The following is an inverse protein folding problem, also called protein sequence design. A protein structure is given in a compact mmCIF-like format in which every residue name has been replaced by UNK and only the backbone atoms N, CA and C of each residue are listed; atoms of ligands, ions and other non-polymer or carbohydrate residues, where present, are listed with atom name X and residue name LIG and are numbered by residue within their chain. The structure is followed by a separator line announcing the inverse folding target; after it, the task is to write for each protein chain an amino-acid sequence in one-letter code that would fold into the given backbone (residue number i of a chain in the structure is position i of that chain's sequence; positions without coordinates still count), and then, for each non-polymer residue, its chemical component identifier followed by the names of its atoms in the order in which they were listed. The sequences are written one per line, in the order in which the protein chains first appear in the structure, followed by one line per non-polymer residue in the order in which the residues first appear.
data_IF_053957842817
#
_entry.id   IF_053957842817
#
_cell.length_a   1.000
_cell.length_b   1.000
_cell.length_c   1.000
_cell.angle_alpha   90.00
_cell.angle_beta   90.00
_cell.angle_gamma   90.00
#
_symmetry.space_group_name_H-M   'P 1'
#
loop_
_entity.id
_entity.type
_entity.pdbx_description
1 polymer ?
#
# COMPACT_ATOMS: atom_id res chain seq x y z
N UNK A 1 -48.38 29.62 9.85
CA UNK A 1 -47.31 30.25 10.76
C UNK A 1 -46.09 30.00 9.61
N UNK A 2 -44.99 30.58 9.00
CA UNK A 2 -43.86 29.89 8.46
C UNK A 2 -43.29 29.60 9.23
N UNK A 3 -42.43 28.67 8.73
CA UNK A 3 -41.76 27.82 9.45
C UNK A 3 -40.27 28.16 10.39
N UNK A 4 -40.19 28.25 11.28
CA UNK A 4 -39.35 28.26 12.08
C UNK A 4 -38.41 27.07 12.71
N UNK A 5 -37.79 26.85 11.14
CA UNK A 5 -36.75 25.94 10.97
C UNK A 5 -35.29 26.92 11.92
N UNK A 6 -34.69 26.74 13.11
CA UNK A 6 -33.94 27.52 13.28
C UNK A 6 -32.87 27.59 12.24
N UNK A 7 -32.44 28.54 12.08
CA UNK A 7 -31.08 29.10 11.16
C UNK A 7 -30.27 29.09 11.50
N UNK A 8 -29.62 27.46 11.45
CA UNK A 8 -28.66 26.61 12.29
C UNK A 8 -27.32 27.77 11.29
N UNK A 9 -26.01 28.44 11.66
CA UNK A 9 -25.40 28.82 10.53
C UNK A 9 -24.85 27.63 9.53
N UNK A 10 -24.48 28.57 8.37
CA UNK A 10 -24.15 27.16 7.60
C UNK A 10 -22.62 25.87 8.00
N UNK A 11 -21.96 27.07 9.04
CA UNK A 11 -21.02 26.65 9.64
C UNK A 11 -21.42 24.90 10.40
N UNK A 12 -22.50 25.30 11.20
CA UNK A 12 -23.01 24.10 11.97
C UNK A 12 -23.74 23.04 11.41
N UNK A 13 -24.21 23.50 10.04
CA UNK A 13 -24.76 22.25 9.12
C UNK A 13 -23.41 21.11 8.43
N UNK A 14 -22.62 21.50 8.31
CA UNK A 14 -21.29 21.14 7.94
C UNK A 14 -21.13 20.38 9.08
N UNK A 15 -20.60 20.93 10.63
CA UNK A 15 -19.76 20.56 11.46
C UNK A 15 -21.19 19.02 12.01
N UNK A 16 -22.69 19.39 11.88
CA UNK A 16 -23.55 18.22 11.80
C UNK A 16 -23.03 17.24 10.69
N UNK A 17 -22.92 17.87 9.30
CA UNK A 17 -22.72 16.63 8.74
C UNK A 17 -21.13 15.82 8.75
N UNK A 18 -20.06 16.71 8.91
CA UNK A 18 -18.64 15.96 9.23
C UNK A 18 -18.63 15.89 10.52
N UNK A 19 -19.10 16.05 11.49
CA UNK A 19 -18.77 15.33 12.78
C UNK A 19 -18.67 14.00 12.65
N UNK A 20 -18.50 12.89 11.93
CA UNK A 20 -18.49 11.45 11.71
C UNK A 20 -17.14 11.05 10.87
N UNK A 21 -16.88 12.12 10.10
CA UNK A 21 -15.53 11.77 9.05
C UNK A 21 -15.04 13.07 9.00
N UNK A 22 -13.72 12.86 9.97
CA UNK A 22 -13.01 13.89 9.85
C UNK A 22 -11.43 13.69 8.47
N UNK A 23 -11.07 14.72 7.84
CA UNK A 23 -10.10 14.40 7.14
C UNK A 23 -8.39 13.27 7.65
N UNK A 24 -8.23 12.41 7.05
CA UNK A 24 -7.25 11.92 7.84
C UNK A 24 -6.34 11.50 6.50
N UNK A 25 -6.11 11.76 5.56
CA UNK A 25 -5.61 11.10 4.24
C UNK A 25 -6.42 10.41 3.70
N UNK A 26 -6.86 9.18 3.74
CA UNK A 26 -7.30 8.06 3.06
C UNK A 26 -8.64 8.18 2.79
N UNK A 27 -8.97 9.20 3.63
CA UNK A 27 -10.90 9.94 3.05
C UNK A 27 -10.33 11.07 2.31
N UNK A 28 -9.62 11.63 1.72
CA UNK A 28 -9.70 12.67 1.00
C UNK A 28 -10.49 12.82 0.12
N UNK A 29 -10.26 11.95 -1.17
CA UNK A 29 -11.34 12.08 -2.13
C UNK A 29 -13.07 12.30 -1.82
N UNK A 30 -13.38 11.52 -0.59
CA UNK A 30 -14.61 11.63 -0.34
C UNK A 30 -14.81 13.40 1.12
N UNK A 31 -14.25 13.36 1.39
CA UNK A 31 -13.99 14.70 2.40
C UNK A 31 -14.26 16.02 1.18
N UNK A 32 -12.77 15.59 0.21
CA UNK A 32 -13.23 16.90 -1.02
C UNK A 32 -14.34 17.09 -1.61
N UNK A 33 -14.84 15.98 -1.71
CA UNK A 33 -16.46 15.74 -2.66
C UNK A 33 -16.82 16.70 -2.10
N UNK A 34 -17.75 16.15 -0.72
CA UNK A 34 -18.11 16.53 0.07
C UNK A 34 -18.13 18.23 0.72
N UNK A 35 -16.75 19.25 0.93
CA UNK A 35 -16.64 20.37 0.74
C UNK A 35 -17.05 21.00 -0.43
N UNK A 36 -16.62 20.06 -1.88
CA UNK A 36 -17.10 21.20 -3.09
C UNK A 36 -18.79 21.46 -3.21
N UNK A 37 -19.11 19.63 -2.94
CA UNK A 37 -20.88 20.13 -3.04
C UNK A 37 -21.18 21.23 -1.88
N UNK A 38 -21.09 21.07 -0.76
CA UNK A 38 -21.17 22.13 0.15
C UNK A 38 -20.99 23.62 -0.30
N UNK A 39 -19.45 23.88 -0.97
CA UNK A 39 -18.82 25.19 -1.34
C UNK A 39 -20.19 25.74 -2.77
N UNK A 40 -20.49 24.90 -3.46
CA UNK A 40 -21.13 24.72 -4.38
C UNK A 40 -22.48 25.29 -4.15
N UNK A 41 -22.85 25.01 -3.39
CA UNK A 41 -24.37 25.20 -3.00
C UNK A 41 -24.48 26.91 -2.05
N UNK A 42 -23.19 27.23 -2.05
CA UNK A 42 -23.29 28.71 -1.02
C UNK A 42 -22.40 29.43 -2.39
N UNK A 43 -22.39 29.21 -3.26
CA UNK A 43 -21.59 30.23 -4.52
C UNK A 43 -20.29 30.54 -3.90
N UNK A 44 -19.47 29.50 -2.74
CA UNK A 44 -17.91 30.35 -2.06
C UNK A 44 -16.81 29.15 -2.66
N UNK A 45 -17.43 28.10 -3.82
CA UNK A 45 -16.23 27.30 -4.65
C UNK A 45 -14.97 27.96 -4.96
N UNK A 46 -15.26 28.84 -5.67
CA UNK A 46 -13.87 30.28 -5.96
C UNK A 46 -13.14 29.97 -5.36
N UNK A 47 -13.30 30.86 -3.84
CA UNK A 47 -12.24 31.17 -3.04
C UNK A 47 -11.76 29.89 -2.20
N UNK A 48 -11.90 28.93 -2.44
CA UNK A 48 -11.39 27.58 -2.05
C UNK A 48 -10.12 27.30 -3.40
N UNK A 49 -10.66 26.89 -4.88
CA UNK A 49 -10.22 26.77 -6.06
C UNK A 49 -9.00 27.46 -6.55
N UNK A 50 -8.91 29.15 -6.22
CA UNK A 50 -8.13 30.27 -6.63
C UNK A 50 -7.23 31.00 -5.30
N UNK A 51 -6.49 31.44 -5.97
CA UNK A 51 -5.63 31.76 -4.85
C UNK A 51 -6.49 33.46 -5.12
N UNK A 52 -6.32 33.61 -3.67
CA UNK A 52 -6.29 35.03 -3.10
C UNK A 52 -6.10 36.24 -4.08
N UNK A 53 -6.47 37.13 -4.62
CA UNK A 53 -6.39 38.26 -5.63
C UNK A 53 -5.56 39.54 -4.35
N UNK A 54 -4.39 39.59 -5.38
CA UNK A 54 -2.99 40.61 -5.02
C UNK A 54 -3.95 41.95 -3.95
N UNK A 55 -3.34 42.01 -2.55
CA UNK A 55 -4.16 43.62 -2.00
C UNK A 55 -4.22 44.79 -2.95
N UNK A 56 -5.15 45.24 -2.89
CA UNK A 56 -4.99 46.52 -3.82
C UNK A 56 -4.31 47.90 -2.86
N UNK A 57 -2.95 47.74 -3.12
CA UNK A 57 -2.23 48.39 -2.41
C UNK A 57 -1.74 50.13 -3.49
N UNK A 58 -1.83 51.30 -2.58
CA UNK A 58 -1.23 52.55 -3.59
C UNK A 58 0.35 52.33 -3.57
N UNK A 59 0.84 52.34 -5.30
CA UNK A 59 1.91 51.70 -5.25
C UNK A 59 2.49 53.18 -6.04
N UNK A 60 3.34 53.80 -5.61
CA UNK A 60 3.90 54.87 -6.16
C UNK A 60 3.53 55.51 -7.87
N UNK A 61 2.93 56.21 -8.01
CA UNK A 61 2.78 56.94 -9.23
C UNK A 61 1.40 56.12 -10.02
N UNK A 62 0.65 54.76 -9.41
CA UNK A 62 -0.82 54.50 -9.92
C UNK A 62 -1.72 55.70 -8.95
N UNK A 63 -2.89 55.48 -9.67
CA UNK A 63 -4.17 55.95 -9.19
C UNK A 63 -4.52 54.72 -7.66
N UNK A 64 -5.22 55.91 -6.84
CA UNK A 64 -5.41 55.07 -5.72
C UNK A 64 -6.58 54.12 -5.59
N UNK A 65 -6.75 52.81 -5.31
CA UNK A 65 -7.76 51.65 -5.33
C UNK A 65 -9.38 52.04 -5.62
N UNK A 66 -9.79 51.48 -6.30
CA UNK A 66 -11.02 51.84 -6.63
C UNK A 66 -12.03 51.31 -5.10
N UNK A 67 -12.81 51.98 -4.85
CA UNK A 67 -13.93 51.43 -3.53
C UNK A 67 -15.00 50.12 -4.03
N UNK A 68 -14.72 50.09 -5.13
CA UNK A 68 -15.15 48.45 -5.49
C UNK A 68 -14.27 47.13 -5.51
N UNK A 69 -13.17 47.59 -5.82
CA UNK A 69 -11.66 46.38 -5.74
C UNK A 69 -11.49 46.43 -4.22
N UNK A 70 -11.65 47.51 -3.59
CA UNK A 70 -11.31 47.17 -1.75
C UNK A 70 -12.77 46.19 -0.83
N UNK A 71 -13.69 46.66 -1.89
CA UNK A 71 -14.70 45.50 -1.24
C UNK A 71 -14.45 44.24 -1.41
N UNK A 72 -14.24 44.29 -3.19
CA UNK A 72 -14.10 42.64 -3.37
C UNK A 72 -13.09 41.79 -2.87
N UNK A 73 -12.00 42.36 -2.42
CA UNK A 73 -10.77 42.20 -1.25
C UNK A 73 -11.14 41.69 -0.77
N UNK A 74 -11.91 42.64 0.34
CA UNK A 74 -12.48 42.72 1.46
C UNK A 74 -13.32 41.03 1.68
N UNK A 75 -14.26 40.96 0.77
CA UNK A 75 -15.45 40.09 0.65
C UNK A 75 -14.53 38.78 0.38
N UNK A 76 -13.55 38.55 -0.44
CA UNK A 76 -12.35 37.20 -0.66
C UNK A 76 -11.95 37.00 0.83
N UNK A 77 -11.23 38.00 1.35
CA UNK A 77 -10.74 37.77 2.64
C UNK A 77 -11.27 37.23 3.74
N UNK A 78 -12.61 37.55 3.77
CA UNK A 78 -13.59 36.54 4.98
C UNK A 78 -14.19 35.44 4.29
N UNK A 79 -14.21 35.72 3.05
CA UNK A 79 -15.16 33.81 2.58
C UNK A 79 -13.88 32.96 2.48
N UNK A 80 -13.07 33.78 2.13
CA UNK A 80 -11.44 32.58 2.76
C UNK A 80 -11.52 32.29 4.11
N UNK A 81 -11.66 32.90 4.90
CA UNK A 81 -11.41 32.68 6.21
C UNK A 81 -12.48 31.78 6.67
N UNK A 82 -13.74 32.40 6.41
CA UNK A 82 -15.04 30.84 6.40
C UNK A 82 -14.96 29.39 6.50
N UNK A 83 -14.33 29.59 4.82
CA UNK A 83 -13.55 28.54 4.49
C UNK A 83 -12.15 27.70 5.13
N UNK A 84 -11.66 28.28 5.44
CA UNK A 84 -10.35 27.56 6.59
C UNK A 84 -10.58 27.31 7.90
N UNK A 85 -11.75 27.99 8.33
CA UNK A 85 -12.18 27.55 9.78
C UNK A 85 -13.02 25.99 9.46
N UNK A 86 -13.72 26.36 8.65
CA UNK A 86 -14.83 24.69 8.03
C UNK A 86 -13.70 23.85 8.11
N UNK A 87 -12.27 24.12 7.15
CA UNK A 87 -11.72 23.22 7.10
C UNK A 87 -10.94 22.44 7.87
N UNK A 88 -10.60 23.42 9.05
CA UNK A 88 -9.56 23.25 10.13
C UNK A 88 -10.78 22.35 10.84
N UNK A 89 -11.80 22.54 11.10
CA UNK A 89 -12.46 21.39 12.61
C UNK A 89 -12.89 20.54 11.61
N UNK A 90 -12.96 20.27 10.44
CA UNK A 90 -13.03 18.98 9.98
C UNK A 90 -12.14 17.86 9.73
N UNK A 91 -10.95 18.67 10.26
CA UNK A 91 -9.63 17.51 10.27
C UNK A 91 -9.34 17.25 11.69
N UNK A 92 -8.16 16.17 11.71
CA UNK A 92 -7.63 15.72 12.54
C UNK A 92 -6.58 16.71 13.58
N UNK A 93 -6.73 17.02 15.21
CA UNK A 93 -5.78 17.82 15.78
C UNK A 93 -4.67 18.47 15.51
N UNK A 94 -3.89 17.04 14.77
CA UNK A 94 -2.51 17.01 14.35
C UNK A 94 -2.53 18.03 13.54
N UNK A 95 -3.35 18.05 12.14
CA UNK A 95 -3.63 18.80 10.98
C UNK A 95 -3.88 20.48 11.05
N UNK A 96 -4.88 20.00 12.30
CA UNK A 96 -5.30 21.53 12.60
C UNK A 96 -3.91 22.44 13.39
N UNK A 97 -3.25 22.09 13.77
CA UNK A 97 -2.10 23.08 14.36
C UNK A 97 -1.38 23.05 13.21
N UNK A 98 -0.70 22.26 12.15
CA UNK A 98 -0.35 22.52 11.08
C UNK A 98 -0.48 23.12 10.38
N UNK A 99 -2.21 23.22 10.49
CA UNK A 99 -2.62 23.92 9.01
C UNK A 99 -3.21 25.64 9.19
N UNK A 100 -3.80 25.59 10.82
CA UNK A 100 -4.36 27.02 11.67
C UNK A 100 -4.08 28.37 11.12
N UNK A 101 -2.99 28.31 10.58
CA UNK A 101 -2.37 29.63 10.07
C UNK A 101 -2.65 30.30 8.74
N UNK A 102 -3.22 29.06 7.52
CA UNK A 102 -3.34 29.45 6.10
C UNK A 102 -4.38 29.66 5.96
N UNK A 103 -4.84 30.17 4.43
CA UNK A 103 -6.01 30.50 3.94
C UNK A 103 -6.57 29.69 3.56
N UNK A 104 -8.04 29.45 3.02
CA UNK A 104 -8.61 28.41 2.39
C UNK A 104 -8.19 27.19 1.10
N UNK A 105 -7.52 28.52 0.07
CA UNK A 105 -6.59 28.04 -0.86
C UNK A 105 -5.38 26.97 -0.43
N UNK A 106 -4.61 28.26 0.09
CA UNK A 106 -3.09 27.73 0.26
C UNK A 106 -3.27 26.00 1.03
N UNK A 107 -4.24 25.88 2.57
CA UNK A 107 -4.05 24.69 2.77
C UNK A 107 -4.97 23.95 2.19
N UNK A 108 -6.06 23.94 0.85
CA UNK A 108 -6.06 22.90 0.32
C UNK A 108 -4.62 22.78 -0.70
N UNK A 109 -3.86 23.28 -1.37
CA UNK A 109 -2.66 23.02 -1.82
C UNK A 109 -2.07 22.25 -1.11
N UNK A 110 -1.84 22.44 0.94
CA UNK A 110 -0.94 21.52 1.19
C UNK A 110 -1.23 20.43 1.65
N UNK A 111 -2.65 19.95 1.83
CA UNK A 111 -3.38 19.02 1.79
C UNK A 111 -3.23 18.31 0.53
N UNK A 112 -3.55 18.83 -0.68
CA UNK A 112 -3.21 17.68 -1.69
C UNK A 112 -1.52 17.44 -1.86
N UNK A 113 -0.35 18.55 -1.28
CA UNK A 113 1.12 18.15 -1.19
C UNK A 113 1.23 17.10 -0.46
N UNK A 114 0.60 16.80 1.07
CA UNK A 114 0.64 15.47 1.83
C UNK A 114 0.28 14.33 1.44
N UNK A 115 -1.01 14.66 0.60
CA UNK A 115 -1.62 13.05 0.25
C UNK A 115 -1.01 12.44 -1.09
N UNK A 116 -0.40 13.91 -1.77
CA UNK A 116 1.10 13.14 -3.03
C UNK A 116 1.93 12.35 -2.36
N UNK A 117 2.57 13.37 -1.33
CA UNK A 117 3.78 12.97 -0.44
C UNK A 117 3.61 11.65 0.26
N UNK A 118 2.56 11.51 0.51
CA UNK A 118 2.09 9.92 0.95
C UNK A 118 1.76 8.83 0.24
N UNK A 119 0.80 9.06 -0.74
CA UNK A 119 1.53 8.61 -2.02
C UNK A 119 2.36 7.74 -2.15
N UNK A 120 3.53 8.81 -2.62
CA UNK A 120 5.36 8.65 -2.96
C UNK A 120 5.49 8.03 -2.33
N UNK A 121 5.50 8.20 -1.21
CA UNK A 121 6.39 7.43 0.22
C UNK A 121 5.89 6.02 0.52
N UNK A 122 4.78 5.82 0.19
CA UNK A 122 4.05 4.33 0.23
C UNK A 122 4.39 3.76 -0.82
N UNK A 123 3.99 4.28 -2.34
CA UNK A 123 4.77 3.46 -3.35
C UNK A 123 6.04 2.93 -3.01
N UNK A 124 7.67 4.13 -2.66
CA UNK A 124 8.80 3.69 -2.68
C UNK A 124 8.91 2.72 -1.49
N UNK A 125 8.15 2.52 -0.55
CA UNK A 125 8.23 1.99 0.57
C UNK A 125 7.77 0.30 -0.05
N UNK A 126 6.36 0.14 -0.50
CA UNK A 126 6.03 -0.87 -1.06
C UNK A 126 7.47 -1.76 -2.49
N UNK A 127 7.61 -0.77 -3.11
CA UNK A 127 8.74 -1.32 -4.62
C UNK A 127 9.73 -1.40 -3.09
N UNK A 128 10.72 -0.98 -2.34
CA UNK A 128 11.35 -1.80 -1.57
C UNK A 128 11.44 -2.76 -0.93
N UNK A 129 10.32 -2.99 -0.47
CA UNK A 129 9.90 -4.67 0.12
C UNK A 129 9.09 -5.37 -0.78
N UNK A 130 8.72 -5.23 -1.87
CA UNK A 130 8.78 -6.43 -2.91
C UNK A 130 9.94 -6.94 -3.55
N UNK A 131 10.85 -5.97 -4.15
CA UNK A 131 12.04 -6.03 -4.23
C UNK A 131 12.68 -6.82 -3.15
N UNK A 132 12.50 -6.83 -2.14
CA UNK A 132 13.16 -7.33 -1.11
C UNK A 132 13.18 -8.96 -0.86
N UNK A 133 11.43 -9.05 -1.10
CA UNK A 133 10.30 -10.08 -0.73
C UNK A 133 11.04 -11.44 -1.63
N UNK A 134 12.06 -12.30 -1.25
CA UNK A 134 12.14 -13.39 -1.68
C UNK A 134 11.66 -14.87 -1.08
N UNK A 135 11.47 -15.95 -1.58
CA UNK A 135 11.03 -17.02 -0.70
C UNK A 135 12.20 -17.76 -0.01
N UNK A 136 12.21 -17.83 1.35
CA UNK A 136 13.16 -18.19 1.87
C UNK A 136 12.94 -20.46 2.20
N UNK A 137 14.09 -20.55 2.42
CA UNK A 137 14.16 -22.39 2.66
C UNK A 137 13.19 -22.98 3.56
N UNK A 138 12.43 -23.53 3.23
CA UNK A 138 10.96 -24.52 4.58
C UNK A 138 10.07 -23.38 4.83
N UNK A 139 9.93 -22.36 4.41
CA UNK A 139 8.79 -21.47 4.60
C UNK A 139 7.84 -22.20 3.44
N UNK A 140 6.52 -21.45 3.80
CA UNK A 140 5.30 -22.27 2.97
C UNK A 140 5.34 -21.06 1.79
N UNK A 141 5.22 -21.97 0.67
CA UNK A 141 5.29 -20.98 -1.13
C UNK A 141 4.02 -20.20 -0.56
N UNK A 142 2.67 -20.66 0.01
CA UNK A 142 1.52 -20.10 -0.10
C UNK A 142 1.18 -18.82 0.43
N UNK A 143 2.38 -18.52 1.65
CA UNK A 143 2.21 -17.34 2.47
C UNK A 143 3.16 -16.33 1.73
N UNK A 144 4.19 -16.79 0.94
CA UNK A 144 4.99 -16.35 -0.16
C UNK A 144 3.81 -15.55 -1.13
N UNK A 145 3.49 -16.66 -1.75
CA UNK A 145 2.93 -15.89 -2.80
C UNK A 145 1.63 -15.07 -2.52
N UNK A 146 1.13 -15.03 -1.82
CA UNK A 146 0.45 -14.32 -1.13
C UNK A 146 1.08 -13.17 -0.89
N UNK A 147 1.56 -13.28 -0.25
CA UNK A 147 2.74 -11.71 0.01
C UNK A 147 3.10 -10.98 -1.51
N UNK A 148 3.91 -11.49 -2.22
CA UNK A 148 3.80 -11.32 -3.24
C UNK A 148 2.44 -10.10 -4.00
N UNK A 149 1.54 -11.09 -4.19
CA UNK A 149 -0.01 -10.61 -4.39
C UNK A 149 -0.14 -9.61 -3.91
N UNK A 150 -0.08 -9.30 -2.74
CA UNK A 150 -0.41 -8.40 -1.81
C UNK A 150 0.81 -7.41 -2.77
N UNK A 151 1.67 -6.96 -2.97
CA UNK A 151 2.50 -5.97 -3.50
C UNK A 151 2.20 -5.48 -4.61
N UNK A 152 1.87 -6.66 -5.89
CA UNK A 152 1.44 -5.84 -6.55
C UNK A 152 0.11 -5.46 -6.35
N UNK A 153 -1.27 -5.91 -5.78
CA UNK A 153 -2.11 -5.08 -5.69
C UNK A 153 -2.34 -4.03 -5.19
N UNK A 154 -0.96 -3.35 -4.27
CA UNK A 154 -0.80 -2.60 -3.45
C UNK A 154 0.03 -1.51 -4.70
N UNK A 155 0.46 -2.18 -5.20
CA UNK A 155 1.10 -0.86 -6.30
C UNK A 155 0.21 -0.77 -7.64
N UNK A 156 -1.41 -1.69 -7.84
CA UNK A 156 -2.55 -1.40 -8.60
C UNK A 156 -2.66 -0.05 -7.77
N UNK A 157 -2.70 -0.09 -6.74
CA UNK A 157 -4.15 0.71 -5.98
C UNK A 157 -3.46 2.17 -5.92
N UNK A 158 -2.00 2.37 -6.16
CA UNK A 158 -1.32 3.20 -6.40
C UNK A 158 -0.82 3.43 -7.53
N UNK A 159 -1.77 3.39 -8.67
CA UNK A 159 -1.60 3.78 -10.11
C UNK A 159 -0.78 3.01 -10.78
N UNK A 160 0.59 1.76 -10.52
CA UNK A 160 1.12 1.56 -10.67
C UNK A 160 0.91 0.17 -11.15
N UNK A 161 0.21 -0.70 -12.04
CA UNK A 161 -0.17 -1.81 -12.25
C UNK A 161 0.68 -2.58 -12.47
N UNK A 162 1.18 -3.60 -11.81
CA UNK A 162 2.09 -4.39 -12.41
C UNK A 162 1.11 -5.75 -13.93
N UNK A 163 2.43 -5.89 -14.52
CA UNK A 163 1.56 -6.71 -16.00
C UNK A 163 1.80 -8.09 -15.67
N UNK A 164 0.73 -9.09 -15.71
CA UNK A 164 0.26 -10.07 -15.16
C UNK A 164 1.67 -10.88 -15.55
N UNK A 165 2.07 -10.93 -16.81
CA UNK A 165 3.53 -11.53 -17.05
C UNK A 165 4.91 -11.23 -15.89
N UNK A 166 4.85 -9.79 -15.84
CA UNK A 166 5.85 -9.25 -14.80
C UNK A 166 5.83 -9.72 -13.27
N UNK A 167 4.12 -9.98 -13.04
CA UNK A 167 4.10 -10.52 -11.66
C UNK A 167 4.95 -12.18 -11.47
N UNK A 168 4.30 -12.92 -12.89
CA UNK A 168 4.13 -14.40 -12.75
C UNK A 168 6.36 -14.38 -12.88
N UNK A 169 6.95 -13.00 -13.51
CA UNK A 169 8.29 -13.79 -13.60
C UNK A 169 8.98 -12.76 -12.53
N UNK A 170 8.60 -11.83 -11.80
CA UNK A 170 8.94 -11.56 -10.38
C UNK A 170 8.99 -12.59 -9.15
N UNK A 171 7.63 -13.37 -9.29
CA UNK A 171 7.86 -14.16 -8.47
C UNK A 171 8.74 -15.64 -8.81
N UNK A 172 8.83 -15.75 -9.69
CA UNK A 172 9.81 -17.20 -10.33
C UNK A 172 11.05 -16.71 -10.20
N UNK A 173 11.52 -15.66 -10.41
CA UNK A 173 12.79 -15.35 -10.41
C UNK A 173 13.79 -15.17 -8.88
N UNK A 174 12.34 -14.89 -7.55
CA UNK A 174 12.74 -14.56 -6.77
C UNK A 174 12.45 -15.92 -5.56
N UNK A 175 12.34 -17.44 -6.16
CA UNK A 175 11.61 -18.18 -5.91
C UNK A 175 13.55 -18.57 -4.78
N UNK A 176 13.34 -19.42 -3.94
CA UNK A 176 14.54 -20.32 -3.08
C UNK A 176 15.33 -21.02 -3.94
N UNK A 177 16.68 -21.42 -3.87
CA UNK A 177 16.91 -22.71 -4.43
C UNK A 177 16.43 -24.16 -4.73
N UNK A 178 15.13 -24.45 -3.60
CA UNK A 178 14.68 -25.56 -3.47
C UNK A 178 13.72 -25.13 -4.64
N UNK A 179 13.34 -24.66 -5.15
CA UNK A 179 12.47 -24.48 -6.51
C UNK A 179 12.93 -24.39 -7.46
N UNK A 180 14.61 -25.24 -7.86
CA UNK A 180 15.72 -24.70 -9.03
C UNK A 180 15.11 -25.85 -10.16
N UNK A 181 14.58 -26.94 -9.78
CA UNK A 181 14.02 -28.19 -10.32
C UNK A 181 12.89 -27.65 -10.96
N UNK A 182 11.76 -26.83 -10.26
CA UNK A 182 10.73 -26.12 -10.57
C UNK A 182 11.09 -25.31 -12.01
N UNK A 183 12.19 -24.27 -11.48
CA UNK A 183 12.13 -23.76 -12.76
C UNK A 183 12.67 -24.20 -13.85
N UNK A 184 13.59 -24.86 -13.93
CA UNK A 184 14.25 -25.61 -14.87
C UNK A 184 13.03 -26.46 -15.70
N UNK A 185 12.01 -26.73 -15.29
CA UNK A 185 10.74 -27.95 -15.62
C UNK A 185 10.05 -26.92 -16.31
N UNK A 186 9.58 -25.74 -15.76
CA UNK A 186 8.77 -24.35 -16.09
C UNK A 186 9.44 -23.48 -17.18
N UNK A 187 10.74 -23.52 -17.60
CA UNK A 187 11.51 -22.59 -18.53
C UNK A 187 10.47 -23.35 -19.91
N UNK A 188 11.09 -24.85 -19.74
CA UNK A 188 11.37 -25.99 -20.70
C UNK A 188 10.11 -25.88 -21.20
N UNK A 189 8.82 -26.08 -20.25
CA UNK A 189 7.65 -25.83 -20.51
C UNK A 189 7.40 -24.63 -21.51
N UNK A 190 7.40 -23.40 -21.09
CA UNK A 190 6.70 -22.28 -21.39
C UNK A 190 7.12 -22.05 -22.88
N UNK A 191 8.80 -21.85 -23.13
CA UNK A 191 8.84 -22.26 -24.49
C UNK A 191 8.60 -22.52 -25.55
N UNK A 192 7.61 -23.58 -25.18
CA UNK A 192 6.58 -24.59 -25.95
C UNK A 192 5.41 -24.03 -26.48
N UNK A 193 4.68 -23.25 -25.19
CA UNK A 193 3.18 -23.13 -24.94
C UNK A 193 2.32 -21.84 -25.56
N UNK A 194 3.23 -20.70 -25.67
CA UNK A 194 2.69 -19.65 -25.89
C UNK A 194 1.51 -18.97 -25.56
N UNK A 195 1.32 -19.28 -24.14
CA UNK A 195 0.43 -19.45 -23.38
C UNK A 195 0.69 -18.19 -21.94
N UNK A 196 0.23 -17.10 -21.68
CA UNK A 196 0.47 -16.08 -21.00
C UNK A 196 -0.38 -17.11 -19.60
N UNK A 197 0.85 -17.36 -18.73
CA UNK A 197 0.27 -17.92 -16.95
C UNK A 197 0.12 -16.67 -16.14
N UNK A 198 -0.86 -16.61 -15.20
CA UNK A 198 -1.43 -16.22 -14.56
C UNK A 198 -1.17 -16.76 -12.89
N UNK A 199 -0.93 -15.25 -12.21
CA UNK A 199 -0.02 -15.77 -10.66
C UNK A 199 -1.03 -16.63 -10.14
N UNK A 200 -2.24 -16.96 -10.14
CA UNK A 200 -3.23 -18.07 -9.98
C UNK A 200 -3.23 -19.54 -10.27
N UNK A 201 -2.36 -19.36 -11.83
CA UNK A 201 -2.05 -20.91 -12.38
C UNK A 201 -0.98 -20.91 -11.71
N UNK A 202 0.18 -20.05 -11.42
CA UNK A 202 1.58 -20.52 -11.04
C UNK A 202 1.59 -21.15 -9.62
N UNK A 203 0.63 -20.23 -8.75
CA UNK A 203 0.18 -20.72 -7.47
C UNK A 203 -0.08 -22.34 -7.31
N UNK A 204 -0.93 -22.22 -8.00
CA UNK A 204 -1.33 -24.20 -8.36
C UNK A 204 -0.49 -25.28 -8.62
N UNK A 205 0.64 -24.70 -9.17
CA UNK A 205 1.88 -25.42 -10.09
C UNK A 205 3.14 -25.13 -9.11
N UNK A 206 2.72 -24.21 -8.12
CA UNK A 206 4.22 -24.11 -7.04
C UNK A 206 3.58 -24.95 -5.80
N UNK A 207 2.59 -25.15 -5.79
CA UNK A 207 2.21 -26.06 -4.61
C UNK A 207 1.70 -27.28 -4.91
N UNK A 208 1.72 -27.35 -5.96
CA UNK A 208 1.89 -28.88 -5.99
C UNK A 208 3.42 -29.40 -6.14
N UNK A 209 4.00 -28.84 -6.64
CA UNK A 209 5.85 -28.64 -6.58
C UNK A 209 6.14 -29.29 -4.71
N UNK A 210 5.59 -28.44 -4.26
CA UNK A 210 6.11 -27.83 -2.70
C UNK A 210 5.92 -29.65 -1.90
N UNK A 211 4.70 -29.93 -2.36
CA UNK A 211 3.99 -31.44 -2.36
C UNK A 211 5.56 -32.62 -2.48
N UNK A 212 6.22 -32.11 -3.35
CA UNK A 212 7.49 -33.26 -3.99
C UNK A 212 8.92 -33.01 -3.01
N UNK A 213 8.59 -31.98 -2.17
CA UNK A 213 10.12 -31.56 -1.32
C UNK A 213 10.49 -32.18 -0.05
N UNK A 214 11.23 -32.95 0.09
CA UNK A 214 11.89 -33.51 1.28
C UNK A 214 11.34 -32.88 2.40
N UNK A 215 10.75 -33.21 3.34
CA UNK A 215 9.76 -33.01 4.44
C UNK A 215 11.24 -32.56 5.71
N UNK A 216 11.70 -31.34 5.62
CA UNK A 216 12.77 -31.37 6.51
C UNK A 216 12.65 -31.68 8.02
N UNK A 217 11.67 -31.79 8.62
CA UNK A 217 11.35 -32.87 9.67
C UNK A 217 11.56 -34.21 10.31
N UNK A 218 12.10 -34.71 8.83
CA UNK A 218 12.16 -35.94 9.28
C UNK A 218 13.50 -36.40 9.25
N UNK A 219 14.14 -36.63 10.21
CA UNK A 219 15.16 -36.90 11.03
C UNK A 219 15.09 -38.58 10.26
N UNK A 220 16.53 -38.66 9.63
CA UNK A 220 16.71 -40.03 8.69
C UNK A 220 16.83 -40.89 9.59
N UNK A 221 15.37 -41.40 10.19
CA UNK A 221 15.92 -43.15 11.51
C UNK A 221 17.22 -43.89 10.00
N UNK A 222 18.52 -43.59 10.52
CA UNK A 222 19.39 -44.03 9.74
C UNK A 222 19.44 -45.57 10.17
N UNK A 223 18.77 -46.48 9.21
CA UNK A 223 18.64 -48.09 9.76
C UNK A 223 19.73 -48.57 9.15
N UNK A 224 21.09 -49.09 10.60
CA UNK A 224 21.73 -49.52 10.39
C UNK A 224 21.18 -50.64 10.35
N UNK A 225 21.48 -51.32 8.71
CA UNK A 225 21.53 -52.77 9.05
C UNK A 225 22.81 -53.04 9.47
N UNK A 226 22.82 -53.61 10.46
CA UNK A 226 23.61 -54.58 11.27
C UNK A 226 23.98 -55.69 10.50
N UNK A 227 25.02 -55.68 9.38
CA UNK A 227 25.80 -56.61 8.30
C UNK A 227 26.50 -57.90 9.95
N UNK A 228 25.37 -58.71 9.51
CA UNK A 228 26.52 -60.10 10.36
C UNK A 228 27.79 -60.32 9.93
N UNK A 229 28.46 -60.16 11.20
CA UNK A 229 30.17 -60.32 11.28
C UNK A 229 30.21 -62.04 11.10
N UNK A 230 29.87 -62.87 9.92
CA UNK A 230 30.20 -64.31 10.36
C UNK A 230 31.75 -64.15 10.63
N UNK A 231 32.34 -64.80 11.69
CA UNK A 231 33.12 -65.40 12.05
C UNK A 231 33.84 -66.80 11.47
N UNK A 232 34.43 -66.43 10.58
CA UNK A 232 34.97 -67.89 10.02
C UNK A 232 36.08 -67.85 11.33
N UNK A 233 35.77 -69.66 11.69
CA UNK A 233 36.63 -69.94 12.90
C UNK A 233 37.00 -71.35 12.06
N UNK A 234 38.35 -71.34 11.49
CA UNK A 234 39.42 -72.09 10.83
C UNK A 234 39.83 -73.47 11.76
N UNK A 235 39.20 -74.96 12.02
CA UNK A 235 39.26 -75.71 12.97
C UNK A 235 40.92 -76.18 12.26
N UNK A 236 42.18 -76.28 13.09
CA UNK A 236 43.25 -77.18 12.68
C UNK A 236 43.47 -77.79 13.77
N UNK A 237 43.30 -79.61 13.38
CA UNK A 237 43.16 -80.63 14.13
C UNK A 237 44.43 -80.51 14.42
N UNK A 238 44.79 -80.76 15.91
CA UNK A 238 46.09 -81.80 16.17
C UNK A 238 45.99 -82.19 17.69
N UNK A 239 45.66 -83.60 17.22
CA UNK A 239 45.75 -84.76 18.76
C UNK A 239 46.60 -84.73 19.75
N UNK A 240 45.98 -85.12 20.58
CA UNK A 240 46.54 -86.31 21.43
C UNK A 240 45.74 -86.38 22.89
N UNK A 241 45.44 -87.51 22.91
CA UNK A 241 45.06 -88.80 24.02
C UNK A 241 45.15 -89.17 25.18
N UNK A 242 44.89 -89.99 25.53
CA UNK A 242 44.73 -90.73 27.27
C UNK A 242 43.44 -89.75 28.16
N UNK A 243 42.78 -90.46 29.31
CA UNK A 243 42.57 -91.85 29.54
C UNK A 243 41.79 -92.07 30.99
N UNK A 244 41.14 -92.93 31.09
CA UNK A 244 40.38 -93.48 32.12
C UNK A 244 38.96 -92.98 32.03
#
# INVERSE_FOLDING_TARGET
MPDLLPKWPVIGRLIAYNSTRHFCGPNSLDWYRNLRIFLTSEDKLAYLEHHMPVAPVLLPGQQAPSTDALTAYTHWVKASKEIACLMIVSMTPKLQKDLEYLAAYEMLQELKTMVSQHADQELLQTVRAFHACKHEEGKSISAYVLKMKSYIDQLERLGHPVSKQLGVSLILTSLSKEYDTFMQNFNMNMHGMGKTIIVHELYAMLKLHEQTLPKKDATPTMMYFKAGRIQKKNIQEQKTVKGC
#
